data_IF_996053214799
#
_entry.id   IF_996053214799
#
_cell.length_a   1.000
_cell.length_b   1.000
_cell.length_c   1.000
_cell.angle_alpha   90.00
_cell.angle_beta   90.00
_cell.angle_gamma   90.00
#
_symmetry.space_group_name_H-M   'P 1'
#
loop_
_entity.id
_entity.type
_entity.pdbx_description
1 polymer ?
#
# COMPACT_ATOMS: atom_id res chain seq x y z
N UNK A 1 -4.08 15.58 20.70
CA UNK A 1 -3.85 15.14 19.34
C UNK A 1 -3.89 13.60 19.52
N UNK A 2 -4.94 12.84 18.88
CA UNK A 2 -5.72 11.63 18.74
C UNK A 2 -4.63 11.12 17.74
N UNK A 3 -4.47 9.68 18.40
CA UNK A 3 -3.70 8.34 17.92
C UNK A 3 -4.32 8.30 16.17
N UNK A 4 -5.63 8.72 16.28
CA UNK A 4 -6.23 9.08 14.24
C UNK A 4 -5.65 10.31 13.60
N UNK A 5 -5.11 11.19 14.33
CA UNK A 5 -4.28 12.01 13.41
C UNK A 5 -2.98 11.99 12.87
N UNK A 6 -2.26 10.85 14.43
CA UNK A 6 -1.44 10.54 13.72
C UNK A 6 -1.08 9.70 12.50
N UNK A 7 -2.08 8.51 12.74
CA UNK A 7 -2.42 8.00 11.52
C UNK A 7 -2.79 7.92 10.41
N UNK A 8 -3.47 9.37 9.97
CA UNK A 8 -3.86 10.11 9.00
C UNK A 8 -2.34 10.83 8.10
N UNK A 9 -1.69 11.38 9.24
CA UNK A 9 -0.72 11.91 8.65
C UNK A 9 0.61 11.11 8.82
N UNK A 10 0.84 10.02 8.68
CA UNK A 10 1.69 8.66 8.89
C UNK A 10 1.34 8.26 7.65
N UNK A 11 0.11 8.25 7.04
CA UNK A 11 0.10 7.23 5.21
C UNK A 11 0.20 8.32 4.59
N UNK A 12 0.19 9.55 4.76
CA UNK A 12 0.39 10.44 3.90
C UNK A 12 1.53 11.25 3.87
N UNK A 13 2.54 11.12 4.62
CA UNK A 13 4.39 11.55 4.66
C UNK A 13 4.39 10.69 3.89
N UNK A 14 5.52 10.75 2.78
CA UNK A 14 6.56 10.52 2.46
C UNK A 14 7.11 9.11 2.11
N UNK A 15 6.15 8.14 2.20
CA UNK A 15 6.82 6.68 1.69
C UNK A 15 7.97 6.75 0.71
N UNK A 16 9.26 6.33 0.82
CA UNK A 16 9.66 6.05 -0.07
C UNK A 16 9.25 4.31 -1.11
N UNK A 17 9.18 4.47 -2.11
CA UNK A 17 9.40 3.53 -3.31
C UNK A 17 9.48 2.80 -2.82
N UNK A 18 9.96 1.73 -1.61
CA UNK A 18 10.67 0.49 -1.40
C UNK A 18 9.73 -0.09 -0.16
N UNK A 19 8.84 0.64 0.36
CA UNK A 19 8.14 0.44 1.66
C UNK A 19 6.25 0.05 1.15
N UNK A 20 5.69 -0.84 1.34
CA UNK A 20 4.33 -1.35 1.30
C UNK A 20 4.00 -1.64 2.33
N UNK A 21 2.84 -1.20 2.95
CA UNK A 21 1.96 -1.10 4.26
C UNK A 21 1.42 -2.52 3.72
N UNK A 22 1.56 -3.39 5.20
CA UNK A 22 0.53 -4.26 5.58
C UNK A 22 -0.84 -3.25 6.63
N UNK A 23 -1.47 -3.95 6.22
CA UNK A 23 -2.94 -3.15 7.56
C UNK A 23 -3.65 -4.09 7.65
N UNK A 24 -3.59 -4.61 8.69
CA UNK A 24 -4.49 -5.48 9.17
C UNK A 24 -5.60 -4.98 10.27
N UNK A 25 -7.12 -5.09 10.14
CA UNK A 25 -7.91 -4.59 10.99
C UNK A 25 -8.33 -5.46 11.99
N UNK A 26 -8.20 -5.66 13.18
CA UNK A 26 -8.23 -6.22 14.68
C UNK A 26 -9.92 -6.21 15.17
N UNK A 27 -10.26 -4.58 14.61
CA UNK A 27 -11.60 -4.20 15.58
C UNK A 27 -11.66 -2.85 14.69
N UNK A 28 -12.99 -2.94 14.42
CA UNK A 28 -13.93 -1.87 13.80
C UNK A 28 -13.99 -2.20 12.16
N UNK A 29 -14.06 -1.67 11.28
CA UNK A 29 -14.21 -1.39 10.01
C UNK A 29 -13.54 0.34 9.20
N UNK A 30 -13.23 0.00 7.98
CA UNK A 30 -12.41 1.52 7.73
C UNK A 30 -12.93 1.15 6.23
N UNK A 31 -12.92 2.59 5.58
CA UNK A 31 -13.28 2.70 4.12
C UNK A 31 -12.53 3.68 3.45
N UNK A 32 -11.81 3.28 2.22
CA UNK A 32 -10.74 3.79 1.52
C UNK A 32 -11.42 3.92 0.00
N UNK A 33 -11.17 5.59 0.01
CA UNK A 33 -11.24 6.14 -1.66
C UNK A 33 -10.25 5.86 -2.06
N UNK A 34 -10.42 5.73 -3.20
CA UNK A 34 -9.43 5.35 -4.64
C UNK A 34 -9.75 5.79 -5.95
N UNK A 35 -9.99 7.06 -6.17
CA UNK A 35 -10.57 7.69 -7.37
C UNK A 35 -12.23 7.56 -7.43
N UNK A 36 -12.82 6.82 -7.98
CA UNK A 36 -14.21 6.82 -8.52
C UNK A 36 -14.31 5.14 -7.41
N UNK A 37 -13.45 4.60 -7.02
CA UNK A 37 -13.53 3.63 -6.56
C UNK A 37 -13.58 3.49 -4.70
N UNK A 38 -14.52 2.98 -4.09
CA UNK A 38 -14.67 2.44 -2.82
C UNK A 38 -14.23 1.21 -2.45
N UNK A 39 -13.39 0.73 -1.74
CA UNK A 39 -12.83 -0.27 -0.83
C UNK A 39 -13.56 -0.17 1.34
N UNK A 40 -14.10 -1.30 1.08
CA UNK A 40 -14.51 -1.68 2.70
C UNK A 40 -13.70 -2.81 3.15
N UNK A 41 -13.33 -2.36 3.95
CA UNK A 41 -12.18 -3.63 4.81
C UNK A 41 -12.52 -3.41 6.74
N UNK A 42 -12.88 -4.23 7.30
CA UNK A 42 -13.48 -4.54 8.61
C UNK A 42 -12.55 -5.47 9.23
N UNK A 43 -12.78 -5.87 10.31
CA UNK A 43 -11.96 -6.77 11.37
C UNK A 43 -11.89 -8.51 10.26
N UNK A 44 -10.49 -8.54 10.76
CA UNK A 44 -9.99 -10.03 10.13
C UNK A 44 -9.89 -9.55 8.40
N UNK A 45 -9.70 -8.94 8.29
CA UNK A 45 -9.41 -8.63 7.00
C UNK A 45 -7.95 -7.66 6.76
N UNK A 46 -6.95 -7.96 5.69
CA UNK A 46 -5.86 -6.93 5.74
C UNK A 46 -6.02 -6.07 3.86
N UNK A 47 -5.29 -4.85 4.24
CA UNK A 47 -5.00 -4.00 2.96
C UNK A 47 -3.55 -4.31 3.19
N UNK A 48 -3.09 -4.65 1.30
CA UNK A 48 -1.53 -4.12 1.18
C UNK A 48 -2.07 -3.38 -0.13
N UNK A 49 -1.16 -2.10 -0.08
CA UNK A 49 -0.65 -1.26 -1.29
C UNK A 49 0.79 -1.24 -1.80
N UNK A 50 0.38 -1.75 -3.09
CA UNK A 50 1.50 -1.81 -3.60
C UNK A 50 2.37 -0.60 -3.94
N UNK A 51 2.10 0.53 -4.19
CA UNK A 51 2.78 2.00 -4.79
C UNK A 51 2.08 3.07 -4.37
N UNK A 52 2.41 3.82 -4.29
CA UNK A 52 1.84 5.32 -3.70
C UNK A 52 0.41 5.78 -4.26
N UNK A 53 -0.80 5.66 -3.40
CA UNK A 53 -1.72 6.11 -3.94
C UNK A 53 -2.38 7.57 -3.12
N UNK A 54 -3.35 7.90 -4.17
CA UNK A 54 -3.69 9.32 -3.38
C UNK A 54 -4.62 9.02 -2.93
N UNK A 55 -4.76 7.71 -1.37
CA UNK A 55 -6.08 7.42 -1.31
C UNK A 55 -6.70 8.31 -0.31
N UNK A 56 -7.64 8.45 0.28
CA UNK A 56 -8.75 8.85 0.99
C UNK A 56 -9.21 7.71 2.34
N UNK A 57 -8.69 7.54 3.20
CA UNK A 57 -9.35 6.92 4.53
C UNK A 57 -10.49 6.93 5.23
N UNK A 58 -11.19 6.34 5.51
CA UNK A 58 -12.11 6.81 6.60
C UNK A 58 -12.32 5.85 7.59
N UNK A 59 -12.62 6.09 9.12
CA UNK A 59 -13.19 4.80 9.84
C UNK A 59 -14.47 4.84 9.89
N UNK A 60 -15.00 3.97 9.88
CA UNK A 60 -16.71 3.88 9.58
C UNK A 60 -16.83 3.86 10.69
N UNK A 61 -16.96 2.74 11.47
CA UNK A 61 -17.40 2.02 12.72
C UNK A 61 -16.08 2.38 14.09
N UNK A 62 -16.13 2.98 14.68
CA UNK A 62 -15.71 3.17 16.18
C UNK A 62 -16.17 4.04 16.91
N UNK A 63 -16.21 3.44 18.41
CA UNK A 63 -16.94 4.14 19.50
C UNK A 63 -15.81 4.36 20.63
N UNK A 64 -16.45 4.84 21.46
CA UNK A 64 -15.42 4.48 23.01
C UNK A 64 -15.15 3.44 23.60
N UNK A 65 -16.36 2.52 23.70
CA UNK A 65 -16.27 0.82 23.99
C UNK A 65 -15.73 0.14 23.03
N UNK A 66 -16.16 0.64 21.58
CA UNK A 66 -15.33 -0.38 20.75
C UNK A 66 -14.33 0.38 19.79
N UNK A 67 -13.05 0.93 20.40
CA UNK A 67 -12.57 1.73 19.79
C UNK A 67 -12.06 0.91 18.12
N UNK A 68 -11.79 1.76 17.06
CA UNK A 68 -10.79 1.17 15.75
C UNK A 68 -9.67 0.54 16.57
N UNK A 69 -9.18 -0.97 16.09
CA UNK A 69 -7.66 -1.31 16.29
C UNK A 69 -7.62 -1.57 15.38
N UNK A 70 -6.12 -1.46 14.77
CA UNK A 70 -5.39 -2.10 13.35
C UNK A 70 -3.90 -2.05 13.79
N UNK A 71 -3.27 -3.33 12.93
CA UNK A 71 -2.09 -3.83 12.64
C UNK A 71 -1.55 -3.20 11.78
N UNK A 72 -0.25 -2.31 11.98
CA UNK A 72 0.34 -1.75 10.87
C UNK A 72 2.28 -1.92 10.72
N UNK A 73 2.22 -2.98 9.65
CA UNK A 73 3.25 -3.37 9.22
C UNK A 73 4.14 -2.37 8.06
N UNK A 74 5.44 -1.93 7.97
CA UNK A 74 5.57 -1.67 6.89
C UNK A 74 6.89 -2.55 6.12
N UNK A 75 5.93 -3.39 5.09
CA UNK A 75 6.91 -4.29 4.86
C UNK A 75 8.06 -3.58 3.36
N UNK A 76 9.19 -3.91 3.40
CA UNK A 76 10.13 -3.68 2.58
C UNK A 76 10.46 -4.70 1.17
N UNK A 77 9.95 -3.73 0.24
CA UNK A 77 10.29 -4.38 -0.64
C UNK A 77 11.55 -5.27 -1.49
N UNK A 78 12.75 -4.81 -0.63
CA UNK A 78 13.80 -5.29 -0.88
C UNK A 78 13.93 -6.86 -0.35
N UNK A 79 13.42 -6.94 0.87
CA UNK A 79 13.11 -8.03 1.82
C UNK A 79 12.15 -9.54 1.12
N UNK A 80 11.08 -8.69 0.25
CA UNK A 80 10.19 -9.60 -0.52
C UNK A 80 10.53 -9.82 -1.78
N UNK A 81 11.97 -9.28 -2.30
CA UNK A 81 12.36 -9.43 -3.39
C UNK A 81 13.41 -10.83 -3.13
N UNK A 82 13.89 -10.83 -2.07
CA UNK A 82 15.01 -11.87 -1.43
C UNK A 82 13.79 -13.41 -1.67
N UNK A 83 12.85 -12.91 -1.32
CA UNK A 83 11.97 -14.18 -1.05
C UNK A 83 11.02 -14.68 -2.09
N UNK A 84 10.69 -13.80 -3.06
CA UNK A 84 9.98 -14.23 -4.28
C UNK A 84 10.93 -15.13 -4.87
N UNK A 85 11.98 -15.09 -5.45
CA UNK A 85 12.95 -15.75 -5.61
C UNK A 85 13.24 -17.46 -5.33
N UNK A 86 12.93 -17.45 -3.89
CA UNK A 86 12.74 -18.67 -2.86
C UNK A 86 11.14 -19.68 -2.78
N UNK A 87 10.45 -19.04 -3.34
CA UNK A 87 8.88 -19.03 -3.42
C UNK A 87 8.29 -19.39 -4.50
N UNK A 88 8.06 -21.06 -5.06
CA UNK A 88 7.50 -21.37 -5.77
C UNK A 88 5.76 -20.40 -6.39
N UNK A 89 5.69 -20.29 -7.44
CA UNK A 89 4.08 -19.73 -7.97
C UNK A 89 3.11 -20.60 -7.70
N UNK A 90 1.92 -20.04 -7.54
CA UNK A 90 0.53 -21.40 -7.47
C UNK A 90 0.29 -21.16 -8.93
N UNK A 91 0.63 -22.01 -9.37
CA UNK A 91 -0.03 -22.61 -10.83
C UNK A 91 -1.37 -22.60 -11.57
N UNK A 92 -2.74 -22.31 -9.75
CA UNK A 92 -3.77 -21.88 -10.51
C UNK A 92 -4.28 -20.84 -10.52
N UNK A 93 -3.61 -19.74 -10.29
CA UNK A 93 -4.35 -18.46 -10.51
C UNK A 93 -4.37 -17.90 -11.84
N UNK A 94 -5.41 -17.55 -12.14
CA UNK A 94 -6.32 -16.53 -13.37
C UNK A 94 -5.58 -15.30 -13.20
N UNK A 95 -5.05 -14.66 -14.35
CA UNK A 95 -4.68 -13.46 -14.42
C UNK A 95 -5.61 -12.16 -13.69
N UNK A 96 -4.25 -12.47 -12.42
CA UNK A 96 -4.46 -11.18 -10.93
C UNK A 96 -4.45 -10.00 -12.10
N UNK A 97 -5.78 -8.86 -11.46
CA UNK A 97 -5.35 -7.88 -12.03
C UNK A 97 -4.20 -7.09 -11.31
N UNK A 98 -3.06 -6.49 -11.89
CA UNK A 98 -2.33 -5.49 -11.28
C UNK A 98 -2.75 -4.57 -10.37
N UNK A 99 -3.47 -4.26 -9.40
CA UNK A 99 -4.05 -3.27 -8.90
C UNK A 99 -2.82 -2.77 -7.44
N UNK A 100 -3.38 -1.90 -7.37
CA UNK A 100 -2.11 -1.31 -6.70
C UNK A 100 -2.62 -1.31 -5.25
N UNK A 101 -4.23 -1.78 -4.81
CA UNK A 101 -4.40 -1.55 -3.83
C UNK A 101 -5.30 -3.11 -3.48
N UNK A 102 -4.68 -4.20 -2.69
CA UNK A 102 -5.50 -5.42 -2.00
C UNK A 102 -5.82 -5.78 -0.98
N UNK A 103 -7.27 -5.94 -0.96
CA UNK A 103 -8.10 -6.29 0.14
C UNK A 103 -8.10 -7.65 -0.52
N UNK A 104 -7.98 -8.51 1.31
CA UNK A 104 -8.32 -10.16 1.44
C UNK A 104 -8.61 -10.47 2.86
N UNK A 105 -9.27 -11.29 2.85
CA UNK A 105 -9.12 -11.93 4.28
C UNK A 105 -7.93 -12.08 5.04
N UNK A 106 -7.89 -12.31 6.31
CA UNK A 106 -6.72 -12.20 6.99
C UNK A 106 -6.72 -14.40 7.72
N UNK A 107 -5.47 -15.02 7.50
CA UNK A 107 -5.88 -16.75 8.08
C UNK A 107 -5.05 -16.46 9.42
N UNK A 108 -5.37 -17.25 10.23
CA UNK A 108 -5.03 -17.35 11.49
C UNK A 108 -3.78 -17.27 11.46
N UNK A 109 -2.56 -18.14 10.82
CA UNK A 109 -1.01 -18.10 11.07
C UNK A 109 -0.86 -16.37 10.87
N UNK A 110 -1.63 -15.80 9.86
CA UNK A 110 -0.99 -14.35 9.77
C UNK A 110 -1.08 -13.28 10.64
N UNK A 111 -2.22 -13.93 10.97
CA UNK A 111 -3.16 -13.15 12.58
C UNK A 111 -2.07 -13.43 13.47
N UNK A 112 -1.03 -14.86 13.53
CA UNK A 112 -0.21 -15.16 14.74
C UNK A 112 0.86 -14.43 14.60
N UNK A 113 1.66 -14.25 13.31
CA UNK A 113 2.74 -13.43 13.36
C UNK A 113 1.97 -12.00 13.66
N UNK A 114 1.58 -11.35 12.98
CA UNK A 114 1.00 -9.73 13.72
C UNK A 114 1.10 -9.88 15.20
N UNK A 115 0.42 -10.71 16.22
CA UNK A 115 0.12 -11.03 17.12
C UNK A 115 1.57 -11.22 17.77
N UNK A 116 2.84 -12.06 17.81
CA UNK A 116 3.98 -12.32 18.37
C UNK A 116 5.00 -11.06 17.92
N UNK A 117 4.68 -10.34 16.82
CA UNK A 117 5.15 -9.07 16.64
C UNK A 117 4.95 -7.59 17.30
N UNK A 118 3.83 -8.58 18.41
CA UNK A 118 3.11 -7.07 18.93
C UNK A 118 3.75 -7.60 20.11
N UNK A 119 3.72 -8.80 20.57
CA UNK A 119 4.58 -9.46 21.83
C UNK A 119 5.87 -8.92 22.04
N UNK A 120 6.59 -8.95 21.03
CA UNK A 120 8.12 -8.43 21.19
C UNK A 120 8.42 -7.27 21.76
N UNK A 121 7.03 -6.02 21.71
CA UNK A 121 7.34 -4.41 21.97
C UNK A 121 7.81 -5.31 23.55
N UNK A 122 6.99 -5.77 24.25
CA UNK A 122 7.62 -5.93 25.74
C UNK A 122 8.64 -7.30 25.55
N UNK A 123 9.66 -7.29 25.04
CA UNK A 123 11.09 -7.62 25.18
C UNK A 123 11.79 -7.26 24.00
N UNK A 124 12.20 -5.94 23.91
CA UNK A 124 12.64 -4.74 22.79
C UNK A 124 14.32 -5.63 22.62
N UNK A 125 14.96 -6.10 23.82
CA UNK A 125 15.93 -7.01 23.16
C UNK A 125 15.88 -8.19 22.69
N UNK A 126 14.49 -8.51 22.47
CA UNK A 126 14.67 -9.78 21.42
C UNK A 126 14.07 -9.32 19.57
N UNK A 127 13.86 -7.89 19.51
CA UNK A 127 13.50 -7.91 18.47
C UNK A 127 14.14 -8.16 17.21
N UNK A 128 15.35 -7.82 17.48
CA UNK A 128 16.81 -7.54 16.39
C UNK A 128 16.61 -8.99 16.01
N UNK A 129 16.31 -10.05 17.05
CA UNK A 129 16.99 -11.27 16.22
C UNK A 129 15.54 -12.22 15.79
N UNK A 130 14.42 -11.84 16.94
CA UNK A 130 12.85 -12.51 16.39
C UNK A 130 12.25 -11.85 15.60
N UNK A 131 12.37 -10.60 15.24
CA UNK A 131 11.49 -9.55 14.06
C UNK A 131 11.54 -9.93 12.84
N UNK A 132 12.88 -10.31 12.29
CA UNK A 132 13.30 -10.89 11.00
C UNK A 132 12.70 -11.68 10.94
N UNK A 133 13.02 -12.66 11.49
CA UNK A 133 12.28 -14.36 11.20
C UNK A 133 10.63 -14.43 10.89
N UNK A 134 9.76 -12.96 11.91
CA UNK A 134 8.39 -13.64 12.17
C UNK A 134 8.01 -12.66 10.71
N UNK A 135 9.01 -11.42 10.59
CA UNK A 135 8.30 -10.86 8.95
C UNK A 135 8.88 -11.31 7.84
N UNK A 136 9.37 -12.34 8.11
CA UNK A 136 10.03 -13.73 6.71
C UNK A 136 8.64 -14.59 6.75
N UNK A 137 8.13 -15.01 7.80
CA UNK A 137 7.20 -15.58 7.88
C UNK A 137 6.18 -15.08 7.20
N UNK A 138 5.59 -13.92 7.50
CA UNK A 138 5.02 -12.45 7.03
C UNK A 138 5.09 -13.03 5.60
N UNK A 139 5.82 -12.27 4.61
CA UNK A 139 6.10 -12.45 3.67
C UNK A 139 5.78 -13.97 2.87
N UNK A 140 6.67 -15.25 3.46
CA UNK A 140 5.74 -16.46 2.89
C UNK A 140 4.45 -16.35 2.45
N UNK A 141 3.83 -16.49 4.04
CA UNK A 141 2.01 -16.59 4.05
C UNK A 141 1.69 -15.26 3.23
N UNK A 142 1.84 -14.22 2.69
CA UNK A 142 1.53 -13.08 1.41
C UNK A 142 1.21 -13.74 0.33
N UNK A 143 2.76 -14.25 -0.17
CA UNK A 143 3.13 -15.23 -1.39
C UNK A 143 2.41 -15.98 -1.96
N UNK A 144 2.29 -17.26 -0.63
CA UNK A 144 1.74 -18.40 -0.75
C UNK A 144 -0.06 -18.34 -0.32
N UNK A 145 -0.55 -17.07 0.03
CA UNK A 145 -2.36 -16.60 0.18
C UNK A 145 -2.66 -16.57 -1.38
N UNK A 146 -4.05 -15.91 -1.39
CA UNK A 146 -4.69 -15.44 -2.31
C UNK A 146 -3.95 -15.01 -3.27
N UNK A 147 -3.31 -13.64 -2.57
CA UNK A 147 -3.22 -12.40 -3.55
C UNK A 147 -1.65 -12.36 -3.97
N UNK A 148 -1.08 -13.61 -3.77
CA UNK A 148 0.31 -14.39 -4.29
C UNK A 148 0.83 -13.78 -5.41
N UNK A 149 0.17 -13.88 -5.88
CA UNK A 149 0.62 -12.89 -7.17
C UNK A 149 0.32 -11.68 -7.40
N UNK A 150 -0.72 -10.76 -7.05
CA UNK A 150 -0.15 -9.54 -7.07
C UNK A 150 1.20 -9.14 -6.26
N UNK A 151 1.03 -9.73 -5.12
CA UNK A 151 2.16 -9.59 -4.55
C UNK A 151 2.92 -9.49 -5.25
N UNK A 152 3.73 -11.01 -5.51
CA UNK A 152 4.74 -11.13 -5.92
C UNK A 152 4.75 -9.74 -7.74
N UNK A 153 4.16 -9.50 -8.12
CA UNK A 153 4.77 -8.37 -9.05
C UNK A 153 4.81 -7.05 -8.44
N UNK A 154 4.71 -6.87 -7.70
CA UNK A 154 5.54 -5.89 -6.83
C UNK A 154 7.15 -6.27 -6.50
N UNK A 155 7.46 -6.68 -6.33
CA UNK A 155 9.21 -7.51 -6.06
C UNK A 155 9.31 -7.48 -7.55
N UNK A 156 8.74 -7.95 -8.74
CA UNK A 156 9.88 -8.63 -10.01
C UNK A 156 10.11 -7.61 -10.77
N UNK A 157 11.46 -7.74 -10.90
CA UNK A 157 11.74 -6.63 -11.79
C UNK A 157 11.72 -6.55 -13.32
N UNK A 158 10.83 -5.37 -13.84
CA UNK A 158 10.67 -5.28 -14.90
C UNK A 158 9.22 -5.61 -15.41
N UNK A 159 8.58 -5.61 -13.75
CA UNK A 159 7.16 -6.10 -14.23
C UNK A 159 6.16 -4.63 -14.11
N UNK A 160 5.19 -4.92 -15.34
CA UNK A 160 4.37 -3.54 -14.75
C UNK A 160 3.76 -3.26 -14.14
N UNK A 161 3.94 -4.05 -12.66
CA UNK A 161 3.69 -2.85 -11.47
C UNK A 161 4.49 -1.71 -11.53
N UNK A 162 6.08 -2.61 -11.41
CA UNK A 162 7.51 -1.58 -11.11
C UNK A 162 7.56 -0.35 -12.16
N UNK A 163 7.11 -0.79 -13.16
CA UNK A 163 7.28 0.16 -14.01
C UNK A 163 6.04 1.61 -13.98
N UNK A 164 4.95 0.71 -13.71
CA UNK A 164 4.40 1.94 -13.26
C UNK A 164 4.29 2.59 -11.90
N UNK A 165 4.70 2.19 -10.97
CA UNK A 165 5.47 2.39 -9.67
C UNK A 165 6.42 3.39 -9.97
N UNK A 166 7.90 3.28 -10.76
CA UNK A 166 8.42 4.59 -11.26
C UNK A 166 7.77 5.58 -11.53
N UNK A 167 6.85 5.53 -12.95
CA UNK A 167 6.16 6.81 -13.23
C UNK A 167 5.19 7.42 -12.14
N UNK A 168 4.76 6.64 -11.45
CA UNK A 168 4.11 7.34 -10.23
C UNK A 168 5.27 8.04 -9.53
N UNK A 169 6.13 7.87 -9.09
CA UNK A 169 7.64 8.59 -8.59
C UNK A 169 7.79 9.73 -9.14
N UNK A 170 7.98 9.77 -10.66
CA UNK A 170 8.38 10.61 -11.58
C UNK A 170 7.17 12.14 -11.29
N UNK A 171 5.55 11.43 -11.59
CA UNK A 171 4.92 12.11 -11.42
C UNK A 171 4.65 13.19 -10.30
N UNK A 172 5.00 12.39 -8.96
CA UNK A 172 5.58 12.89 -7.74
C UNK A 172 6.33 13.93 -7.36
N UNK A 173 7.34 14.01 -8.14
CA UNK A 173 8.67 14.58 -7.82
C UNK A 173 8.02 16.27 -9.01
N UNK A 174 7.08 15.96 -9.60
CA UNK A 174 7.09 17.21 -10.75
C UNK A 174 5.77 17.37 -10.78
N UNK A 175 4.81 17.38 -9.78
CA UNK A 175 3.45 17.05 -10.21
C UNK A 175 2.54 18.76 -10.22
N UNK A 176 3.40 19.59 -10.14
CA UNK A 176 3.58 20.52 -9.81
C UNK A 176 3.40 21.29 -11.67
N UNK A 177 4.49 20.47 -12.66
CA UNK A 177 4.77 20.89 -14.05
C UNK A 177 3.62 20.18 -14.87
N UNK A 178 3.41 20.81 -15.83
CA UNK A 178 2.66 19.78 -16.94
C UNK A 178 2.93 18.14 -17.28
N UNK A 179 2.00 17.63 -17.00
CA UNK A 179 2.78 15.94 -17.35
C UNK A 179 2.44 15.54 -19.22
N UNK A 180 3.79 15.18 -19.25
CA UNK A 180 3.92 14.57 -20.61
C UNK A 180 3.94 13.14 -20.96
N UNK A 181 2.13 12.79 -20.96
CA UNK A 181 2.05 11.42 -20.54
C UNK A 181 3.52 10.22 -21.56
N UNK A 182 3.47 11.08 -22.86
CA UNK A 182 4.09 10.66 -24.15
C UNK A 182 5.81 10.11 -22.93
N UNK A 183 5.76 10.86 -22.87
CA UNK A 183 7.69 10.90 -21.75
C UNK A 183 7.53 9.75 -20.62
N UNK A 184 6.63 10.38 -19.72
CA UNK A 184 6.15 8.89 -18.81
C UNK A 184 6.27 7.55 -19.33
N UNK A 185 5.74 7.12 -20.55
CA UNK A 185 5.37 5.83 -21.14
C UNK A 185 6.58 5.70 -21.94
N UNK A 186 7.45 6.36 -22.44
CA UNK A 186 8.42 5.92 -23.32
C UNK A 186 9.53 5.60 -21.73
N UNK A 187 9.85 6.49 -20.57
CA UNK A 187 10.73 5.91 -19.48
C UNK A 187 10.42 4.48 -19.12
N UNK A 188 8.45 3.79 -18.98
CA UNK A 188 8.69 3.32 -18.34
C UNK A 188 8.39 1.61 -19.50
N UNK A 189 9.13 2.03 -20.74
CA UNK A 189 9.38 1.24 -22.07
C UNK A 189 8.05 0.53 -22.38
N UNK A 190 6.84 1.69 -22.53
CA UNK A 190 5.92 1.23 -22.78
C UNK A 190 5.21 1.71 -24.01
N UNK A 191 3.99 1.58 -24.91
CA UNK A 191 3.60 2.30 -25.95
C UNK A 191 2.61 3.55 -25.34
N UNK A 192 1.93 4.17 -25.26
CA UNK A 192 1.32 5.32 -24.79
C UNK A 192 -0.44 4.65 -24.23
N UNK A 193 -0.60 3.56 -25.39
CA UNK A 193 -2.18 2.88 -25.06
C UNK A 193 -1.90 1.81 -23.75
N UNK A 194 -0.45 1.24 -23.75
CA UNK A 194 -0.25 0.09 -23.09
C UNK A 194 0.33 1.07 -21.62
N UNK A 195 0.96 1.84 -21.64
CA UNK A 195 0.83 2.76 -20.31
C UNK A 195 -0.35 3.30 -19.93
N UNK A 196 -1.36 3.48 -20.44
CA UNK A 196 -2.39 3.88 -20.08
C UNK A 196 -3.67 3.22 -19.42
N UNK A 197 -3.26 1.98 -20.10
CA UNK A 197 -4.25 1.18 -19.49
C UNK A 197 -3.47 -0.06 -18.10
N UNK A 198 -2.06 0.15 -18.32
CA UNK A 198 -1.87 -0.72 -16.75
C UNK A 198 -1.95 0.50 -15.62
N UNK A 199 -1.54 1.85 -15.80
CA UNK A 199 -1.61 2.29 -14.97
C UNK A 199 -2.87 2.81 -14.28
N UNK A 200 -3.96 2.77 -15.45
CA UNK A 200 -5.18 2.85 -14.94
C UNK A 200 -5.59 1.36 -13.98
N UNK A 201 -5.44 0.23 -14.35
CA UNK A 201 -5.04 -0.78 -14.06
C UNK A 201 -4.86 -0.76 -12.35
N UNK A 202 -3.30 -0.05 -12.37
CA UNK A 202 -2.93 -0.27 -10.70
C UNK A 202 -3.39 1.15 -10.25
N UNK A 203 -3.24 2.07 -10.54
CA UNK A 203 -4.02 3.81 -9.79
C UNK A 203 -5.78 3.69 -10.16
N UNK A 204 -6.42 2.78 -10.50
CA UNK A 204 -7.80 3.04 -10.40
C UNK A 204 -7.84 4.47 -11.52
N UNK A 205 -6.97 5.08 -12.03
CA UNK A 205 -7.05 6.41 -12.49
C UNK A 205 -6.36 6.57 -13.76
N UNK A 206 -6.46 7.33 -14.61
CA UNK A 206 -5.25 8.33 -15.72
C UNK A 206 -4.51 9.00 -15.10
N UNK A 207 -3.11 9.15 -15.61
CA UNK A 207 -2.09 9.77 -15.32
C UNK A 207 -2.55 10.88 -14.54
N UNK A 208 -3.31 12.12 -15.73
CA UNK A 208 -3.65 13.42 -15.56
C UNK A 208 -4.84 13.46 -14.35
N UNK A 209 -5.14 12.64 -14.03
CA UNK A 209 -6.45 12.48 -13.16
C UNK A 209 -5.73 12.19 -11.70
N UNK A 210 -4.18 10.93 -11.67
CA UNK A 210 -3.37 10.64 -10.70
C UNK A 210 -2.89 12.00 -10.03
N UNK A 211 -2.75 12.83 -10.98
CA UNK A 211 -1.87 13.79 -10.99
C UNK A 211 -2.55 15.43 -10.43
N UNK A 212 -3.78 15.66 -10.58
CA UNK A 212 -5.34 16.12 -10.49
C UNK A 212 -5.03 16.21 -8.62
N UNK A 213 -5.27 14.74 -8.71
CA UNK A 213 -5.45 14.43 -7.30
C UNK A 213 -4.04 14.49 -6.35
N UNK A 214 -2.87 14.40 -6.80
CA UNK A 214 -1.91 14.68 -5.39
C UNK A 214 -2.15 16.52 -5.64
N UNK A 215 -2.07 17.28 -6.79
CA UNK A 215 -2.49 18.63 -6.34
C UNK A 215 -3.86 19.06 -5.59
N UNK A 216 -5.02 18.25 -5.18
CA UNK A 216 -5.73 18.46 -4.32
C UNK A 216 -5.06 18.32 -3.24
N UNK A 217 -5.12 16.76 -2.71
CA UNK A 217 -4.31 16.41 -1.35
C UNK A 217 -2.96 17.43 -1.03
N UNK A 218 -2.08 17.95 -1.92
CA UNK A 218 -1.10 19.11 -1.12
C UNK A 218 -1.86 20.67 -1.13
N UNK A 219 -2.81 21.02 -1.75
CA UNK A 219 -3.68 22.29 -1.76
C UNK A 219 -4.39 21.91 -0.11
N UNK A 220 -5.17 20.89 -0.37
CA UNK A 220 -5.75 20.73 1.13
C UNK A 220 -4.75 20.77 2.46
N UNK A 221 -3.40 19.98 2.42
CA UNK A 221 -3.04 19.83 3.86
C UNK A 221 -2.12 21.58 3.45
N UNK A 222 -1.76 22.08 2.99
CA UNK A 222 -1.29 23.56 2.92
C UNK A 222 -2.47 24.60 3.13
N UNK A 223 -3.71 24.98 3.09
CA UNK A 223 -4.45 25.36 3.89
C UNK A 223 -4.78 24.65 5.25
N UNK A 224 -4.87 23.28 5.90
CA UNK A 224 -4.87 23.29 7.10
C UNK A 224 -3.94 23.23 8.10
N UNK A 225 -2.75 23.77 7.26
CA UNK A 225 -1.24 24.00 7.99
C UNK A 225 -1.41 25.87 8.03
N UNK A 226 -1.86 26.46 7.50
CA UNK A 226 -2.22 28.13 7.29
C UNK A 226 -3.36 28.54 8.74
N UNK A 227 -4.29 27.42 8.69
CA UNK A 227 -5.56 27.96 9.81
C UNK A 227 -4.33 27.02 11.26
N UNK A 228 -3.46 26.50 11.30
CA UNK A 228 -2.74 25.97 12.66
C UNK A 228 -1.92 27.14 12.92
N UNK A 229 -1.26 27.77 11.97
CA UNK A 229 -0.36 28.88 12.71
C UNK A 229 -0.98 30.05 13.20
N UNK A 230 -2.24 30.53 12.90
CA UNK A 230 -3.39 31.68 12.88
C UNK A 230 -3.85 31.15 14.83
#
# INVERSE_FOLDING_TARGET
MTCYQAFQNALIRKMPLLITPLAIIIQGEKKILLGEETYHYGASQYLIVSVELPVRGFIVEATPNQPYLGFLLKLSSLSLFDIVAQVQPRTDVKDSSCRGLLVSDVDLPLIDCALRLTQLLDTPQDIPFLAPMIIREIYYRLLTGEQGEAIRQIATSGSNMQRIAGAIEQIKADFTQSLRVEALAAQASMSASSFHRHFKAVTSMSPLQYQKQLRLLEARRLMLAEDADA
#
